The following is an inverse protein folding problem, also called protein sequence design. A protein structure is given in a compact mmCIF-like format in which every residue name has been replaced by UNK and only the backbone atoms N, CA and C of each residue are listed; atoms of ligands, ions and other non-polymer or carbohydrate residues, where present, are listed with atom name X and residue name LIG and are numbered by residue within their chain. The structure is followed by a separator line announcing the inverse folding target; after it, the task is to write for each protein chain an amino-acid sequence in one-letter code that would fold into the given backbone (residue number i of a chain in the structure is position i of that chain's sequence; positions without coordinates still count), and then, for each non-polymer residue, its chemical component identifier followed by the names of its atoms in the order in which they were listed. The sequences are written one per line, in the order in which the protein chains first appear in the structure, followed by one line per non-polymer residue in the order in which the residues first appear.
data_IF_913684559903
#
_entry.id   IF_913684559903
#
_cell.length_a   1.000
_cell.length_b   1.000
_cell.length_c   1.000
_cell.angle_alpha   90.00
_cell.angle_beta   90.00
_cell.angle_gamma   90.00
#
_symmetry.space_group_name_H-M   'P 1'
#
loop_
_entity.id
_entity.type
_entity.pdbx_description
1 polymer ?
#
# COMPACT_ATOMS: atom_id res chain seq x y z
N UNK A 1 15.91 12.71 -29.15
CA UNK A 1 15.36 11.67 -28.37
C UNK A 1 15.53 10.76 -27.88
N UNK A 2 16.54 11.50 -26.79
CA UNK A 2 17.48 10.41 -25.79
C UNK A 2 16.91 11.17 -24.23
N UNK A 3 15.94 12.01 -24.55
CA UNK A 3 16.03 12.47 -22.80
C UNK A 3 15.26 11.89 -21.62
N UNK A 4 14.38 11.06 -22.02
CA UNK A 4 13.06 10.50 -21.53
C UNK A 4 13.87 9.00 -20.42
N UNK A 5 14.74 8.77 -20.26
CA UNK A 5 15.31 8.01 -19.49
C UNK A 5 15.53 7.87 -18.35
N UNK A 6 16.42 9.00 -18.56
CA UNK A 6 16.74 9.48 -16.63
C UNK A 6 16.03 9.69 -15.48
N UNK A 7 14.81 10.04 -15.47
CA UNK A 7 13.82 9.84 -14.82
C UNK A 7 13.29 8.53 -13.93
N UNK A 8 13.37 7.76 -15.32
CA UNK A 8 12.84 6.34 -14.74
C UNK A 8 14.15 5.51 -13.94
N UNK A 9 15.41 5.88 -14.28
CA UNK A 9 16.36 5.50 -13.62
C UNK A 9 16.40 5.86 -11.89
N UNK A 10 16.09 6.91 -11.74
CA UNK A 10 16.35 7.87 -10.69
C UNK A 10 15.33 6.89 -9.39
N UNK A 11 13.76 6.79 -10.43
CA UNK A 11 12.30 6.08 -9.55
C UNK A 11 12.99 4.63 -9.21
N UNK A 12 13.84 3.83 -10.14
CA UNK A 12 14.26 2.25 -9.91
C UNK A 12 15.10 2.61 -8.70
N UNK A 13 15.98 3.58 -8.88
CA UNK A 13 16.68 3.58 -7.94
C UNK A 13 16.85 3.71 -6.74
N UNK A 14 15.58 4.72 -6.09
CA UNK A 14 15.09 5.04 -5.02
C UNK A 14 13.96 3.93 -4.34
N UNK A 15 13.60 2.97 -5.32
CA UNK A 15 13.02 1.39 -4.83
C UNK A 15 14.16 0.53 -4.23
N UNK A 16 15.12 0.52 -4.87
CA UNK A 16 16.15 -0.48 -4.81
C UNK A 16 16.81 0.20 -3.42
N UNK A 17 16.73 1.00 -3.48
CA UNK A 17 17.17 1.22 -2.16
C UNK A 17 16.70 1.00 -0.83
N UNK A 18 14.87 1.70 -1.18
CA UNK A 18 13.75 1.26 -0.16
C UNK A 18 14.40 -0.20 0.69
N UNK A 19 13.81 -1.41 -0.51
CA UNK A 19 13.97 -2.85 -0.33
C UNK A 19 15.62 -3.34 0.13
N UNK A 20 16.72 -2.74 0.13
CA UNK A 20 17.53 -2.78 0.82
C UNK A 20 18.03 -2.46 2.24
N UNK A 21 16.70 -1.77 2.61
CA UNK A 21 16.83 -1.24 4.14
C UNK A 21 15.59 -2.31 4.96
N UNK A 22 14.95 -2.88 4.05
CA UNK A 22 13.74 -3.59 4.94
C UNK A 22 14.39 -4.71 4.85
N UNK A 23 15.39 -5.43 4.61
CA UNK A 23 16.09 -6.77 4.28
C UNK A 23 17.13 -7.09 5.71
N UNK A 24 17.31 -5.35 6.44
CA UNK A 24 18.49 -5.83 7.33
C UNK A 24 17.69 -6.16 8.75
N UNK A 25 16.49 -5.30 9.15
CA UNK A 25 16.28 -5.43 10.78
C UNK A 25 16.17 -7.09 10.75
N UNK A 26 16.63 -7.70 12.01
CA UNK A 26 16.39 -8.69 13.06
C UNK A 26 15.35 -8.86 13.18
N UNK A 27 14.41 -10.03 13.04
CA UNK A 27 13.26 -10.10 13.44
C UNK A 27 13.70 -10.84 14.64
N UNK A 28 13.40 -9.75 15.91
CA UNK A 28 13.27 -10.72 17.44
C UNK A 28 11.91 -11.21 17.39
N UNK A 29 11.87 -12.86 17.66
CA UNK A 29 11.73 -13.52 17.70
C UNK A 29 10.86 -13.72 19.56
N UNK A 30 9.95 -12.35 19.44
CA UNK A 30 9.42 -12.83 21.16
C UNK A 30 8.44 -14.20 21.06
N UNK A 31 8.68 -14.56 21.97
CA UNK A 31 7.86 -16.08 22.26
C UNK A 31 7.14 -15.23 23.32
N UNK A 32 5.80 -15.08 23.23
CA UNK A 32 4.33 -15.51 23.89
C UNK A 32 3.63 -16.64 24.31
N UNK A 33 3.81 -17.99 24.81
CA UNK A 33 3.33 -18.87 25.25
C UNK A 33 1.82 -18.46 25.54
N UNK A 34 0.85 -18.75 25.09
CA UNK A 34 -0.58 -18.63 25.41
C UNK A 34 -0.87 -20.51 25.74
N UNK A 35 -1.05 -20.77 26.93
CA UNK A 35 -2.01 -22.41 27.13
C UNK A 35 -3.38 -22.23 26.17
N UNK A 36 -3.62 -23.53 25.79
CA UNK A 36 -4.50 -23.90 24.85
C UNK A 36 -6.07 -24.02 25.55
N UNK A 37 -6.86 -22.83 25.35
CA UNK A 37 -8.10 -23.22 26.03
C UNK A 37 -9.28 -23.69 24.65
N UNK A 38 -9.17 -24.91 25.35
CA UNK A 38 -10.82 -26.07 24.67
C UNK A 38 -11.93 -24.89 23.90
N UNK A 39 -12.20 -25.06 22.88
CA UNK A 39 -13.45 -24.47 21.84
C UNK A 39 -14.34 -24.60 23.01
N UNK A 40 -15.22 -23.07 23.34
CA UNK A 40 -16.73 -23.01 23.67
C UNK A 40 -17.93 -23.30 22.97
N UNK A 41 -18.73 -24.01 23.23
CA UNK A 41 -20.54 -24.05 22.52
C UNK A 41 -20.76 -22.70 22.90
N UNK A 42 -21.62 -21.96 22.00
CA UNK A 42 -22.16 -20.80 22.28
C UNK A 42 -23.26 -21.20 23.04
N UNK A 43 -23.63 -20.68 24.36
CA UNK A 43 -24.59 -20.14 24.62
C UNK A 43 -25.31 -18.67 24.53
N UNK A 44 -26.37 -18.63 23.54
CA UNK A 44 -27.17 -17.78 24.09
C UNK A 44 -27.49 -17.07 25.57
N UNK A 45 -27.17 -15.96 25.68
CA UNK A 45 -27.41 -15.54 26.81
C UNK A 45 -28.02 -13.95 26.33
N UNK A 46 -29.56 -13.86 26.97
CA UNK A 46 -30.26 -12.44 26.16
C UNK A 46 -29.70 -11.55 27.43
N UNK A 47 -29.00 -10.28 27.06
CA UNK A 47 -29.05 -9.44 27.56
C UNK A 47 -28.94 -7.46 26.99
N UNK A 48 -30.46 -7.34 27.79
CA UNK A 48 -30.18 -5.79 27.04
C UNK A 48 -29.58 -4.56 26.81
N UNK A 49 -29.81 -3.84 25.83
CA UNK A 49 -29.34 -2.21 26.09
C UNK A 49 -27.75 -2.00 25.92
N UNK A 50 -27.40 -2.05 24.68
CA UNK A 50 -26.74 -0.50 24.12
C UNK A 50 -26.96 -0.01 22.83
N UNK A 51 -27.59 0.92 22.46
CA UNK A 51 -27.63 1.28 21.15
C UNK A 51 -25.96 1.07 20.24
N UNK A 52 -25.19 0.39 19.73
CA UNK A 52 -24.64 0.66 18.61
C UNK A 52 -24.99 1.20 17.41
N UNK A 53 -24.78 2.62 17.59
CA UNK A 53 -25.24 3.04 16.12
C UNK A 53 -24.95 2.25 14.90
N UNK A 54 -25.65 1.62 14.15
CA UNK A 54 -25.06 0.85 12.74
C UNK A 54 -24.68 1.88 11.74
N UNK A 55 -22.82 2.22 11.79
CA UNK A 55 -22.69 2.84 10.84
C UNK A 55 -22.90 2.53 9.59
N UNK A 56 -23.54 2.97 8.62
CA UNK A 56 -24.24 3.21 7.32
C UNK A 56 -22.78 3.21 6.58
N UNK A 57 -23.45 2.64 5.14
CA UNK A 57 -22.19 2.65 4.38
C UNK A 57 -21.35 4.02 4.51
N UNK A 58 -19.33 4.07 4.29
CA UNK A 58 -18.97 4.88 4.40
C UNK A 58 -19.63 6.21 3.80
N UNK A 59 -20.06 7.06 4.12
CA UNK A 59 -20.21 8.77 3.56
C UNK A 59 -18.78 8.82 2.91
N UNK A 60 -18.66 8.83 1.18
CA UNK A 60 -17.15 9.36 0.80
C UNK A 60 -16.86 10.58 1.36
N UNK A 61 -15.85 9.94 2.06
CA UNK A 61 -15.00 10.76 2.73
C UNK A 61 -14.36 11.90 2.31
N UNK A 62 -14.92 13.23 3.37
CA UNK A 62 -14.04 14.50 3.35
C UNK A 62 -12.51 14.46 2.74
N UNK A 63 -12.78 14.76 1.56
CA UNK A 63 -11.09 14.15 1.00
C UNK A 63 -10.36 15.65 1.11
N UNK A 64 -10.63 17.01 1.28
CA UNK A 64 -10.37 17.92 1.63
C UNK A 64 -8.90 18.18 2.72
N UNK A 65 -8.99 16.94 3.20
CA UNK A 65 -7.31 17.14 3.92
C UNK A 65 -6.88 16.74 3.08
N UNK A 66 -6.82 16.02 1.90
CA UNK A 66 -5.58 15.45 1.07
C UNK A 66 -4.53 16.77 0.15
N UNK A 67 -5.35 17.51 -0.02
CA UNK A 67 -4.91 18.60 -0.35
C UNK A 67 -3.83 19.97 0.33
N UNK A 68 -4.49 19.86 1.91
CA UNK A 68 -4.04 20.27 3.28
C UNK A 68 -2.29 20.47 3.39
N UNK A 69 -1.51 19.10 2.84
CA UNK A 69 0.00 19.72 2.85
C UNK A 69 0.30 20.34 1.37
N UNK A 70 -0.51 20.38 0.53
CA UNK A 70 0.40 21.22 -0.82
C UNK A 70 -0.21 22.32 -0.43
N UNK A 71 -1.34 22.90 -0.14
CA UNK A 71 -1.65 23.75 0.09
C UNK A 71 -0.31 25.33 1.53
N UNK A 72 0.11 24.28 2.31
CA UNK A 72 0.84 24.43 3.27
C UNK A 72 1.91 24.76 2.63
N UNK A 73 2.44 23.76 1.66
CA UNK A 73 3.70 24.35 1.11
C UNK A 73 3.85 24.98 -0.09
N UNK A 74 2.72 25.38 -0.39
CA UNK A 74 2.75 26.65 -1.55
C UNK A 74 2.64 27.94 -0.67
N UNK A 75 2.29 27.94 0.45
CA UNK A 75 2.19 28.91 1.53
C UNK A 75 0.88 29.70 1.53
N UNK A 76 -0.47 28.75 1.21
CA UNK A 76 -1.84 29.36 1.17
C UNK A 76 -2.50 28.90 1.93
N UNK A 77 -3.05 29.49 2.69
CA UNK A 77 -4.25 28.92 4.27
C UNK A 77 -5.38 28.36 3.04
N UNK A 78 -5.35 27.34 4.28
CA UNK A 78 -6.96 26.32 3.53
C UNK A 78 -7.75 27.42 4.03
N UNK A 79 -8.78 28.34 3.29
CA UNK A 79 -9.46 29.08 3.29
C UNK A 79 -10.94 28.14 4.13
N UNK A 80 -10.62 28.18 5.43
CA UNK A 80 -12.19 27.26 6.40
C UNK A 80 -13.27 28.34 5.70
N UNK A 81 -13.94 27.46 5.01
CA UNK A 81 -15.12 27.50 4.28
C UNK A 81 -15.94 27.78 4.98
N UNK A 82 -16.95 28.23 5.91
CA UNK A 82 -18.21 27.55 6.64
C UNK A 82 -18.79 26.60 6.04
N UNK A 83 -19.23 26.22 7.07
CA UNK A 83 -20.51 24.61 7.18
C UNK A 83 -21.40 25.28 6.28
N UNK A 84 -21.22 24.79 4.83
CA UNK A 84 -22.81 24.84 3.98
C UNK A 84 -22.66 23.38 3.00
N UNK A 85 -23.47 22.89 2.41
CA UNK A 85 -23.67 21.72 1.57
C UNK A 85 -23.59 22.39 0.35
N UNK A 86 -22.07 22.25 -0.07
CA UNK A 86 -21.66 22.28 -1.46
C UNK A 86 -20.42 21.51 -1.99
N UNK A 87 -20.22 20.63 -0.91
CA UNK A 87 -19.09 19.72 -0.06
C UNK A 87 -18.26 19.57 -1.59
N UNK A 88 -18.79 19.05 -3.01
CA UNK A 88 -17.61 17.73 -3.89
C UNK A 88 -17.08 19.16 -4.78
N UNK A 89 -18.01 19.94 -5.63
CA UNK A 89 -17.38 21.02 -6.28
C UNK A 89 -16.66 21.96 -5.47
N UNK A 90 -16.42 22.54 -4.61
CA UNK A 90 -15.65 23.58 -4.24
C UNK A 90 -14.70 22.57 -4.14
N UNK A 91 -14.33 21.01 -3.47
CA UNK A 91 -13.37 19.97 -3.45
C UNK A 91 -12.51 20.31 -4.98
N UNK A 92 -13.20 19.81 -5.60
CA UNK A 92 -12.81 19.58 -6.93
C UNK A 92 -12.21 21.32 -7.19
N UNK A 93 -12.65 22.19 -7.31
CA UNK A 93 -11.79 23.20 -6.98
C UNK A 93 -10.68 23.41 -6.62
N UNK A 94 -10.87 23.28 -5.48
CA UNK A 94 -9.70 23.19 -4.51
C UNK A 94 -8.22 22.71 -4.98
N UNK A 95 -8.49 21.20 -5.37
CA UNK A 95 -7.40 20.55 -6.16
C UNK A 95 -7.27 20.64 -7.05
N UNK A 96 -8.36 20.97 -8.30
CA UNK A 96 -7.66 22.13 -8.78
C UNK A 96 -6.86 23.40 -8.97
N UNK A 97 -7.36 24.02 -8.44
CA UNK A 97 -6.66 25.22 -7.74
C UNK A 97 -5.20 25.09 -7.25
N UNK A 98 -4.97 24.13 -6.36
CA UNK A 98 -3.23 22.96 -5.92
C UNK A 98 -2.63 22.78 -6.91
N UNK A 99 -3.08 22.04 -8.05
CA UNK A 99 -2.92 21.27 -9.42
C UNK A 99 -2.58 22.76 -10.16
N UNK A 100 -3.05 23.33 -10.73
CA UNK A 100 -2.87 25.03 -11.27
C UNK A 100 -1.71 25.93 -10.70
N UNK A 101 -1.67 25.57 -9.29
CA UNK A 101 -0.66 26.88 -9.11
C UNK A 101 0.99 26.01 -8.91
N UNK A 102 0.47 24.10 -8.69
CA UNK A 102 1.79 23.94 -8.77
C UNK A 102 2.49 24.20 -10.35
N UNK A 103 1.62 23.95 -11.38
CA UNK A 103 1.86 24.03 -12.63
C UNK A 103 2.49 25.52 -13.29
N UNK A 104 1.73 26.25 -12.52
CA UNK A 104 1.96 28.08 -12.57
C UNK A 104 3.44 27.91 -12.18
N UNK A 105 3.71 27.63 -11.27
CA UNK A 105 4.94 27.91 -10.61
C UNK A 105 6.29 26.68 -11.15
N UNK A 106 5.68 25.74 -12.02
CA UNK A 106 6.91 24.91 -12.41
C UNK A 106 7.28 23.69 -11.45
N UNK A 107 6.07 23.51 -11.02
CA UNK A 107 6.74 22.18 -10.12
C UNK A 107 6.28 21.01 -10.43
N UNK A 108 7.70 20.37 -10.58
CA UNK A 108 7.03 18.52 -11.09
C UNK A 108 6.45 17.91 -9.62
N UNK A 109 5.47 17.37 -9.63
CA UNK A 109 5.00 16.52 -8.82
C UNK A 109 4.89 14.67 -9.41
N UNK A 110 5.50 13.77 -8.59
CA UNK A 110 5.40 12.42 -8.55
C UNK A 110 4.14 12.41 -7.48
N UNK A 111 3.71 10.94 -7.70
CA UNK A 111 3.18 10.13 -7.03
C UNK A 111 3.29 8.90 -6.17
N UNK A 112 3.19 8.31 -5.40
CA UNK A 112 3.29 7.15 -4.95
C UNK A 112 2.42 6.66 -3.98
N UNK A 113 1.40 5.44 -3.85
CA UNK A 113 0.91 4.73 -3.62
C UNK A 113 1.67 3.76 -2.37
N UNK A 114 1.63 4.02 -1.06
CA UNK A 114 2.40 2.83 -0.10
C UNK A 114 0.98 2.72 1.14
N UNK A 115 1.04 1.01 0.96
CA UNK A 115 0.61 0.26 1.59
C UNK A 115 1.06 0.15 3.27
N UNK A 116 0.31 0.61 4.18
CA UNK A 116 1.19 0.75 5.52
C UNK A 116 0.61 -0.50 6.30
N UNK A 117 0.74 -1.15 7.31
CA UNK A 117 -0.03 -1.28 8.67
C UNK A 117 -0.98 -0.71 8.80
N UNK A 118 -2.16 -0.54 9.46
CA UNK A 118 -3.26 0.50 9.84
C UNK A 118 -2.81 1.01 11.27
N UNK A 119 -2.53 2.31 11.35
CA UNK A 119 -1.61 2.96 12.54
C UNK A 119 -2.91 2.86 13.94
N UNK A 120 -3.81 2.39 13.56
CA UNK A 120 -5.07 2.40 15.05
C UNK A 120 -5.70 1.15 15.03
N UNK A 121 -6.12 0.57 14.01
CA UNK A 121 -6.88 -0.89 14.21
C UNK A 121 -5.81 -1.99 14.27
N UNK A 122 -4.27 -1.90 13.63
CA UNK A 122 -3.65 -2.66 13.73
C UNK A 122 -2.89 -3.09 15.08
N UNK A 123 -2.65 -3.99 16.19
CA UNK A 123 -2.02 -4.05 17.64
C UNK A 123 -0.33 -3.98 16.97
N UNK A 124 -0.61 -3.19 15.95
CA UNK A 124 1.06 -3.36 15.23
C UNK A 124 1.16 -1.68 14.99
N UNK A 125 1.16 -0.59 15.39
CA UNK A 125 1.27 0.43 14.89
C UNK A 125 2.69 1.32 15.26
N UNK A 126 3.62 0.69 15.70
CA UNK A 126 4.79 0.47 15.60
C UNK A 126 5.55 0.11 14.09
N UNK A 127 4.86 -1.15 13.13
CA UNK A 127 5.02 -1.42 12.25
C UNK A 127 4.75 -0.28 11.27
N UNK A 128 3.66 0.63 10.99
CA UNK A 128 3.51 1.84 10.92
C UNK A 128 4.36 2.85 10.60
N UNK A 129 5.45 3.28 12.04
CA UNK A 129 6.45 3.87 12.62
C UNK A 129 7.75 3.31 11.57
N UNK A 130 7.78 2.66 11.91
CA UNK A 130 8.71 1.60 11.12
C UNK A 130 9.21 1.51 9.33
N UNK A 131 8.12 1.56 8.91
CA UNK A 131 7.50 1.67 7.78
C UNK A 131 7.85 3.03 7.23
N UNK A 132 7.78 4.18 7.44
CA UNK A 132 7.85 5.46 7.69
C UNK A 132 8.75 6.25 7.97
N UNK A 133 9.69 5.44 9.05
CA UNK A 133 10.66 5.86 9.38
C UNK A 133 11.99 5.08 7.73
N UNK A 134 11.60 4.03 7.47
CA UNK A 134 12.31 3.14 6.71
C UNK A 134 12.34 4.13 5.09
N UNK A 135 11.03 4.48 4.83
CA UNK A 135 10.81 5.34 3.39
C UNK A 135 11.29 6.87 3.78
N UNK A 136 11.18 7.24 4.70
CA UNK A 136 12.07 8.77 4.77
C UNK A 136 13.74 8.49 4.75
N UNK A 137 13.87 7.40 5.43
CA UNK A 137 15.70 6.84 5.40
C UNK A 137 16.18 6.70 4.01
N UNK A 138 15.00 5.94 3.11
CA UNK A 138 15.37 5.85 1.75
C UNK A 138 15.36 6.77 0.71
N UNK A 139 14.74 8.02 0.90
CA UNK A 139 14.13 8.38 0.22
C UNK A 139 15.52 9.76 0.25
N UNK A 140 16.33 9.89 1.57
CA UNK A 140 16.86 11.06 1.16
C UNK A 140 18.39 10.79 0.80
N UNK A 141 18.80 9.51 0.67
CA UNK A 141 20.24 9.32 -0.34
C UNK A 141 19.37 10.16 -1.80
N UNK A 142 18.56 9.83 -2.09
CA UNK A 142 18.01 10.74 -3.70
C UNK A 142 17.40 11.99 -3.38
N UNK A 143 17.66 12.60 -2.47
CA UNK A 143 17.91 13.87 -2.12
C UNK A 143 16.06 14.30 -2.13
N UNK A 144 15.44 13.42 -1.51
CA UNK A 144 14.17 13.38 -1.07
C UNK A 144 13.93 13.92 0.26
N UNK A 145 13.38 15.28 0.89
CA UNK A 145 13.68 15.41 2.50
C UNK A 145 11.46 15.63 2.78
N UNK A 146 11.62 14.93 3.87
CA UNK A 146 9.81 15.31 4.37
C UNK A 146 9.71 16.81 4.27
N UNK A 147 8.94 17.41 4.12
CA UNK A 147 8.16 19.02 4.40
C UNK A 147 6.74 19.02 4.79
N UNK A 148 5.61 18.81 4.53
CA UNK A 148 4.53 18.91 4.85
C UNK A 148 3.72 17.30 5.08
N UNK A 149 2.74 17.13 5.66
CA UNK A 149 1.56 15.87 6.08
C UNK A 149 0.90 16.38 6.17
N UNK A 150 -0.44 15.22 6.23
CA UNK A 150 -1.58 15.03 7.01
C UNK A 150 -2.13 14.01 7.11
N UNK A 151 -2.38 13.36 8.18
CA UNK A 151 -2.49 11.79 8.19
C UNK A 151 -4.14 11.78 8.94
N UNK A 152 -5.29 11.11 8.13
CA UNK A 152 -6.53 11.41 8.97
C UNK A 152 -6.53 10.77 10.25
N UNK A 153 -5.91 9.67 10.34
CA UNK A 153 -5.74 9.08 12.01
C UNK A 153 -5.39 9.64 12.96
N UNK A 154 -4.99 10.81 12.44
CA UNK A 154 -4.52 11.71 13.73
C UNK A 154 -4.79 13.32 13.64
N UNK A 155 -6.18 13.55 14.86
CA UNK A 155 -6.11 14.30 14.93
C UNK A 155 -5.50 15.56 15.80
N UNK A 156 -6.17 16.67 15.53
CA UNK A 156 -5.78 18.02 15.82
C UNK A 156 -5.08 18.22 17.62
N UNK A 157 -5.66 17.63 18.10
CA UNK A 157 -5.09 17.37 19.55
C UNK A 157 -4.10 16.15 19.72
N UNK A 158 -4.15 15.63 18.65
CA UNK A 158 -2.50 14.82 18.33
C UNK A 158 -3.28 13.25 18.77
N UNK A 159 -4.33 13.07 19.19
CA UNK A 159 -5.03 11.66 19.46
C UNK A 159 -5.38 11.33 17.98
N UNK A 160 -4.67 9.61 18.43
CA UNK A 160 -5.17 8.37 17.36
C UNK A 160 -6.52 8.06 17.35
N UNK A 161 -7.17 8.47 16.14
CA UNK A 161 -8.26 8.16 16.01
C UNK A 161 -8.66 7.22 14.33
N UNK A 162 -9.36 5.99 14.63
CA UNK A 162 -9.75 5.21 13.68
C UNK A 162 -10.62 5.96 12.53
N UNK A 163 -10.11 6.16 11.31
CA UNK A 163 -10.93 7.10 10.58
C UNK A 163 -10.44 6.02 9.25
N UNK A 164 -11.47 5.63 8.38
CA UNK A 164 -11.46 4.64 7.68
C UNK A 164 -12.24 5.43 6.09
N UNK A 165 -11.29 5.16 5.14
CA UNK A 165 -11.73 5.76 3.96
C UNK A 165 -10.84 7.24 3.82
N UNK A 166 -9.94 6.93 4.35
CA UNK A 166 -9.24 8.31 3.66
C UNK A 166 -7.52 7.93 4.19
N UNK A 167 -7.20 8.17 3.14
CA UNK A 167 -5.57 7.81 2.80
C UNK A 167 -4.80 9.37 3.83
N UNK A 168 -3.65 8.79 4.23
CA UNK A 168 -2.85 9.94 4.81
C UNK A 168 -2.18 10.40 3.33
N UNK A 169 -1.25 11.98 3.58
CA UNK A 169 -0.36 12.27 2.31
C UNK A 169 0.79 12.68 3.16
N UNK A 170 1.82 12.57 2.38
CA UNK A 170 3.32 12.72 3.57
C UNK A 170 3.71 13.40 1.75
N UNK A 171 4.17 14.64 1.52
CA UNK A 171 5.26 15.63 0.59
C UNK A 171 6.48 15.48 0.90
N UNK A 172 7.75 15.12 0.12
CA UNK A 172 8.72 15.43 0.20
C UNK A 172 9.20 16.32 -0.75
N UNK A 173 10.31 16.75 -0.27
CA UNK A 173 10.35 17.92 -1.59
C UNK A 173 11.75 17.56 -2.15
N UNK A 174 12.22 17.54 -3.20
CA UNK A 174 13.55 17.53 -3.63
C UNK A 174 14.60 18.50 -3.45
N UNK A 175 15.79 18.48 -3.04
CA UNK A 175 16.67 19.13 -2.75
C UNK A 175 17.82 19.59 -3.70
N UNK A 176 17.87 18.87 -5.16
CA UNK A 176 18.55 18.52 -6.02
C UNK A 176 18.63 19.43 -6.73
N UNK A 177 19.02 20.18 -7.81
CA UNK A 177 18.99 20.76 -8.81
C UNK A 177 18.99 20.08 -10.25
N UNK A 178 18.00 20.32 -10.60
CA UNK A 178 17.30 19.42 -12.13
C UNK A 178 18.96 19.67 -13.09
N UNK A 179 19.56 18.81 -13.32
CA UNK A 179 20.86 18.46 -14.18
C UNK A 179 20.44 18.67 -15.47
N UNK A 180 21.15 20.11 -16.06
CA UNK A 180 20.63 19.91 -17.48
C UNK A 180 20.06 21.58 -17.97
N UNK A 181 20.89 22.56 -18.33
CA UNK A 181 20.14 23.69 -18.45
C UNK A 181 19.53 24.17 -19.35
N UNK A 182 18.37 23.24 -19.49
CA UNK A 182 17.40 23.68 -19.99
C UNK A 182 16.39 24.28 -18.86
N UNK A 183 15.37 25.26 -19.72
CA UNK A 183 14.47 25.83 -18.69
C UNK A 183 13.59 24.41 -17.68
N UNK A 184 14.16 23.46 -17.19
CA UNK A 184 12.96 22.25 -16.82
C UNK A 184 12.11 23.01 -15.13
N UNK A 185 11.75 22.00 -14.48
CA UNK A 185 10.80 22.33 -13.29
C UNK A 185 12.10 22.97 -11.99
N UNK A 186 11.67 23.87 -11.79
CA UNK A 186 12.81 24.77 -10.67
C UNK A 186 12.51 23.54 -9.62
N UNK A 187 11.45 23.44 -9.35
CA UNK A 187 11.31 22.11 -8.09
C UNK A 187 10.89 20.99 -8.57
N UNK A 188 11.21 19.55 -7.50
CA UNK A 188 10.63 18.45 -7.44
C UNK A 188 9.89 18.11 -6.16
N UNK A 189 8.20 17.56 -6.41
CA UNK A 189 7.63 16.89 -4.97
C UNK A 189 7.01 15.29 -5.47
N UNK A 190 7.60 15.08 -4.06
CA UNK A 190 7.03 13.42 -4.60
C UNK A 190 5.75 13.74 -3.50
N UNK A 191 4.60 12.91 -4.03
CA UNK A 191 3.65 12.89 -2.77
C UNK A 191 3.51 11.66 -2.68
N UNK A 192 3.45 10.97 -1.56
CA UNK A 192 2.75 9.48 -0.79
C UNK A 192 2.02 9.35 -0.22
N UNK A 193 1.15 8.99 -1.01
CA UNK A 193 -0.33 8.63 -0.09
C UNK A 193 0.02 7.12 0.78
N UNK A 194 -0.67 7.28 1.78
CA UNK A 194 -0.82 6.35 2.96
C UNK A 194 -1.87 5.71 2.59
N UNK A 195 -2.18 4.71 3.02
CA UNK A 195 -3.03 3.55 2.53
C UNK A 195 -3.13 2.23 3.82
N UNK A 196 -3.96 2.14 4.74
CA UNK A 196 -4.25 1.32 6.40
C UNK A 196 -4.39 -0.18 5.19
N UNK A 197 -4.01 -1.14 5.81
CA UNK A 197 -4.04 -2.56 5.47
C UNK A 197 -3.96 -3.08 7.13
N UNK A 198 -5.09 -3.83 6.58
CA UNK A 198 -5.09 -5.18 8.23
C UNK A 198 -4.55 -6.80 7.81
N UNK A 199 -4.24 -7.28 8.47
CA UNK A 199 -3.73 -8.43 7.99
C UNK A 199 -5.48 -9.66 7.45
N UNK A 200 -6.42 -9.07 8.09
CA UNK A 200 -7.14 -10.24 8.12
C UNK A 200 -8.64 -9.63 7.01
N UNK A 201 -8.48 -8.23 7.77
CA UNK A 201 -9.63 -7.34 6.82
C UNK A 201 -9.25 -6.29 5.61
N UNK A 202 -8.02 -6.75 5.37
CA UNK A 202 -7.64 -6.47 4.05
C UNK A 202 -7.33 -4.70 4.21
N UNK A 203 -7.07 -4.40 2.86
CA UNK A 203 -6.92 -2.70 2.14
C UNK A 203 -7.92 -2.20 2.44
N UNK A 204 -7.59 -0.82 3.47
CA UNK A 204 -8.86 0.66 2.96
C UNK A 204 -9.16 0.76 1.24
N UNK A 205 -10.00 -0.03 0.77
CA UNK A 205 -10.13 0.32 -0.58
C UNK A 205 -10.96 1.77 -0.65
N UNK A 206 -11.89 2.12 0.42
CA UNK A 206 -12.54 3.62 0.01
C UNK A 206 -10.69 4.86 -0.20
N UNK A 207 -10.02 4.14 0.77
CA UNK A 207 -8.61 5.10 0.93
C UNK A 207 -7.74 5.03 -0.37
N UNK A 208 -7.84 3.71 -0.55
CA UNK A 208 -6.88 3.43 -1.75
C UNK A 208 -7.59 4.32 -3.74
N UNK A 209 -8.40 4.49 -3.83
CA UNK A 209 -9.74 4.72 -4.34
C UNK A 209 -9.16 6.52 -4.67
N UNK A 210 -9.26 6.69 -2.93
CA UNK A 210 -9.06 8.34 -2.91
C UNK A 210 -7.66 8.84 -2.96
N UNK A 211 -6.68 7.68 -2.96
CA UNK A 211 -5.25 7.97 -3.18
C UNK A 211 -5.27 8.04 -4.68
N UNK A 212 -5.36 7.13 -5.50
CA UNK A 212 -5.76 6.98 -6.97
C UNK A 212 -6.05 8.05 -7.62
N UNK A 213 -7.42 8.39 -7.30
CA UNK A 213 -8.55 9.42 -8.01
C UNK A 213 -7.42 11.08 -7.53
N UNK A 214 -6.90 11.44 -6.32
CA UNK A 214 -6.13 12.45 -6.06
C UNK A 214 -4.41 12.58 -6.39
N UNK A 215 -4.13 11.57 -6.47
CA UNK A 215 -2.63 11.27 -7.29
C UNK A 215 -2.79 11.60 -8.97
N UNK A 216 -3.82 10.80 -9.74
CA UNK A 216 -3.85 11.29 -11.22
C UNK A 216 -4.53 12.28 -11.73
N UNK A 217 -5.29 13.45 -10.30
CA UNK A 217 -6.13 14.13 -10.85
C UNK A 217 -4.71 15.38 -10.86
N UNK A 218 -3.62 15.32 -9.95
CA UNK A 218 -2.29 16.14 -9.40
C UNK A 218 -1.59 15.91 -10.88
N UNK A 219 -1.23 14.85 -10.90
CA UNK A 219 -0.19 14.39 -12.60
C UNK A 219 -0.90 14.75 -13.83
N UNK A 220 -1.73 15.01 -13.77
CA UNK A 220 -2.82 15.14 -14.83
C UNK A 220 -2.12 16.90 -15.01
N UNK A 221 -2.70 17.44 -14.32
CA UNK A 221 -2.29 18.85 -14.56
C UNK A 221 -1.14 19.87 -13.97
N UNK A 222 -0.06 18.93 -13.83
CA UNK A 222 1.72 19.28 -13.60
C UNK A 222 2.52 18.69 -14.28
N UNK A 223 1.84 17.74 -14.81
CA UNK A 223 2.55 16.82 -16.10
C UNK A 223 2.66 17.52 -18.02
N UNK A 224 3.28 18.84 -18.51
CA UNK A 224 2.76 18.98 -19.38
C UNK A 224 3.46 18.30 -20.78
N UNK A 225 4.11 17.25 -20.60
CA UNK A 225 4.55 16.71 -21.49
C UNK A 225 4.66 14.46 -21.54
N UNK A 226 4.02 14.09 -20.84
CA UNK A 226 4.06 12.55 -20.60
C UNK A 226 2.61 12.15 -19.63
N UNK A 227 1.50 11.66 -20.92
CA UNK A 227 0.02 10.70 -20.91
C UNK A 227 0.50 8.89 -20.22
N UNK A 228 2.01 9.06 -19.31
CA UNK A 228 2.72 7.99 -19.39
C UNK A 228 2.91 7.80 -17.99
N UNK A 229 2.66 9.03 -16.77
CA UNK A 229 3.57 8.37 -15.59
C UNK A 229 2.17 7.42 -14.64
N UNK A 230 3.17 6.13 -14.11
CA UNK A 230 2.45 5.63 -13.72
C UNK A 230 2.73 5.59 -12.25
N UNK A 231 1.69 5.35 -11.33
CA UNK A 231 1.30 5.68 -9.96
C UNK A 231 1.74 4.58 -9.38
N UNK A 232 3.04 4.27 -8.76
CA UNK A 232 3.64 3.24 -7.75
C UNK A 232 2.58 2.78 -7.22
N UNK A 233 2.29 1.63 -6.97
CA UNK A 233 1.81 1.42 -4.90
C UNK A 233 2.78 0.29 -4.78
N UNK A 234 3.71 0.65 -3.69
CA UNK A 234 4.10 -0.34 -2.85
C UNK A 234 3.35 -0.81 -1.81
N UNK A 235 3.53 -2.26 -1.89
CA UNK A 235 2.41 -3.35 -1.65
C UNK A 235 2.33 -4.36 -1.87
N UNK A 236 1.38 -5.04 -1.20
CA UNK A 236 0.99 -5.05 0.27
C UNK A 236 1.95 -5.47 1.41
N UNK A 237 1.55 -5.16 2.30
CA UNK A 237 2.88 -5.41 3.55
C UNK A 237 2.11 -6.53 3.97
N UNK A 238 0.87 -7.07 4.04
CA UNK A 238 0.72 -8.48 4.59
C UNK A 238 0.15 -8.91 3.62
N UNK A 239 0.49 -10.70 3.10
CA UNK A 239 -0.26 -11.11 2.54
C UNK A 239 -1.35 -11.74 2.39
N UNK A 240 -2.11 -11.48 3.39
CA UNK A 240 -3.68 -11.17 3.17
C UNK A 240 -4.42 -10.03 2.44
N UNK A 241 -3.93 -9.55 2.47
CA UNK A 241 -4.56 -8.23 1.63
C UNK A 241 -4.49 -8.07 0.33
N UNK A 242 -3.84 -9.39 -0.57
CA UNK A 242 -3.57 -9.11 -1.89
C UNK A 242 -4.66 -9.12 -2.89
N UNK A 243 -5.92 -10.09 -2.00
CA UNK A 243 -7.15 -10.01 -2.93
C UNK A 243 -7.73 -9.13 -2.91
N UNK A 244 -7.76 -8.44 -1.72
CA UNK A 244 -8.50 -7.28 -1.39
C UNK A 244 -8.33 -5.39 -2.07
N UNK A 245 -6.82 -5.53 -2.61
CA UNK A 245 -5.93 -4.41 -3.40
C UNK A 245 -6.47 -4.85 -4.57
N UNK A 246 -6.58 -6.28 -4.88
CA UNK A 246 -6.80 -6.69 -6.81
C UNK A 246 -8.05 -6.31 -6.95
N UNK A 247 -9.19 -6.47 -5.81
CA UNK A 247 -10.78 -5.49 -5.79
C UNK A 247 -10.40 -4.21 -6.21
N UNK A 248 -10.02 -3.81 -5.14
CA UNK A 248 -10.42 -2.09 -5.47
C UNK A 248 -9.40 -2.08 -6.32
N UNK A 249 -8.48 -2.64 -7.20
CA UNK A 249 -8.15 -1.88 -8.28
C UNK A 249 -8.57 -2.64 -9.46
N UNK A 250 -9.32 -3.30 -9.42
CA UNK A 250 -10.22 -3.33 -10.65
C UNK A 250 -11.36 -2.43 -10.20
N UNK A 251 -11.80 -1.92 -9.36
CA UNK A 251 -12.80 -1.22 -9.22
C UNK A 251 -11.90 0.09 -9.34
N UNK A 252 -11.00 0.68 -9.26
CA UNK A 252 -10.41 1.92 -9.87
C UNK A 252 -10.17 1.94 -11.54
N UNK A 253 -10.04 0.95 -11.97
CA UNK A 253 -9.69 0.90 -13.23
C UNK A 253 -10.53 0.89 -14.25
N UNK A 254 -11.68 0.14 -13.69
CA UNK A 254 -13.22 -0.15 -14.41
C UNK A 254 -13.73 1.58 -14.46
N UNK A 255 -13.37 2.34 -13.97
CA UNK A 255 -13.76 4.04 -14.25
C UNK A 255 -13.37 4.41 -15.90
N UNK A 256 -13.97 5.59 -15.72
CA UNK A 256 -13.81 6.05 -17.66
C UNK A 256 -12.70 6.95 -17.87
N UNK A 257 -11.67 7.41 -16.50
CA UNK A 257 -10.55 7.29 -16.74
C UNK A 257 -9.27 6.85 -15.49
N UNK A 258 -8.86 5.53 -16.35
CA UNK A 258 -8.44 4.58 -14.90
C UNK A 258 -7.06 5.23 -15.05
N UNK A 259 -6.53 5.27 -13.54
CA UNK A 259 -5.17 5.11 -13.09
C UNK A 259 -4.24 4.59 -13.80
N UNK A 260 -3.03 5.25 -14.23
CA UNK A 260 -1.72 4.12 -14.77
C UNK A 260 -1.23 3.58 -13.60
N UNK A 261 -1.23 2.31 -13.28
CA UNK A 261 -0.58 1.66 -11.87
C UNK A 261 0.09 0.30 -11.80
N UNK A 262 1.32 0.43 -11.36
CA UNK A 262 1.99 -0.54 -11.27
C UNK A 262 2.68 -1.02 -9.91
N UNK A 263 2.17 -2.06 -9.27
CA UNK A 263 1.94 -2.97 -8.08
C UNK A 263 3.56 -3.65 -7.86
N UNK A 264 4.11 -3.08 -6.72
CA UNK A 264 5.86 -3.40 -6.45
C UNK A 264 5.42 -4.06 -4.82
N UNK A 265 5.54 -5.43 -4.80
CA UNK A 265 5.41 -6.15 -3.41
C UNK A 265 6.83 -6.00 -2.90
N UNK A 266 7.48 -5.71 -1.66
CA UNK A 266 8.27 -5.92 -0.77
C UNK A 266 8.07 -6.62 0.33
N UNK A 267 6.75 -7.09 1.19
CA UNK A 267 6.87 -7.59 2.08
C UNK A 267 6.15 -9.17 1.87
N UNK A 268 5.00 -9.21 1.49
CA UNK A 268 4.48 -10.36 1.70
C UNK A 268 4.77 -11.36 0.43
N UNK A 269 5.65 -12.34 1.18
CA UNK A 269 5.95 -13.52 1.10
C UNK A 269 5.27 -14.76 0.04
N UNK A 270 3.54 -14.54 0.19
CA UNK A 270 2.79 -15.88 -0.20
C UNK A 270 1.83 -15.06 -0.99
N UNK A 271 2.15 -14.15 -1.85
CA UNK A 271 1.29 -13.89 -2.75
C UNK A 271 0.95 -14.80 -3.91
N UNK A 272 -0.27 -15.11 -3.86
CA UNK A 272 -0.51 -16.13 -5.43
C UNK A 272 -1.03 -15.30 -6.38
N UNK A 273 0.22 -14.65 -7.44
CA UNK A 273 0.19 -13.36 -8.68
C UNK A 273 -1.12 -14.22 -9.78
N UNK A 274 -1.24 -15.43 -9.64
CA UNK A 274 -2.26 -16.38 -10.45
C UNK A 274 -4.03 -16.05 -9.79
N UNK A 275 -4.18 -15.94 -8.60
CA UNK A 275 -4.99 -15.19 -8.05
C UNK A 275 -5.23 -14.06 -8.25
N UNK A 276 -4.52 -13.11 -8.27
CA UNK A 276 -4.30 -12.19 -7.71
C UNK A 276 -4.73 -11.22 -9.22
N UNK A 277 -4.12 -11.86 -10.36
CA UNK A 277 -4.42 -11.45 -11.50
C UNK A 277 -5.90 -12.18 -11.97
N UNK A 278 -6.45 -13.06 -11.66
CA UNK A 278 -7.63 -13.38 -11.82
C UNK A 278 -8.77 -12.56 -11.25
N UNK A 279 -8.27 -11.87 -9.84
CA UNK A 279 -9.10 -10.75 -9.21
C UNK A 279 -9.34 -9.28 -10.59
N UNK A 280 -8.08 -9.41 -10.84
CA UNK A 280 -7.51 -7.85 -11.80
C UNK A 280 -8.66 -8.07 -13.08
N UNK A 281 -9.64 -9.32 -13.24
CA UNK A 281 -10.01 -9.12 -14.91
C UNK A 281 -10.84 -8.21 -15.01
N UNK A 282 -11.04 -7.61 -16.16
CA UNK A 282 -10.07 -8.06 -17.23
C UNK A 282 -9.01 -7.30 -17.66
N UNK A 283 -8.81 -6.45 -16.73
CA UNK A 283 -7.84 -5.53 -16.59
C UNK A 283 -6.12 -6.43 -16.30
N UNK A 284 -4.93 -5.52 -16.65
CA UNK A 284 -3.93 -5.78 -16.09
C UNK A 284 -2.82 -4.96 -15.55
N UNK A 285 -2.46 -5.66 -14.31
CA UNK A 285 -1.14 -4.15 -13.80
C UNK A 285 -0.38 -4.85 -13.42
N UNK A 286 0.66 -4.17 -13.92
CA UNK A 286 2.00 -4.62 -14.18
C UNK A 286 2.19 -4.83 -11.94
N UNK A 287 3.35 -5.94 -12.37
CA UNK A 287 3.52 -6.60 -11.05
C UNK A 287 4.71 -6.79 -10.96
N UNK A 288 5.56 -6.25 -9.78
CA UNK A 288 6.41 -6.73 -9.57
C UNK A 288 6.96 -7.42 -8.17
N UNK A 289 7.92 -8.07 -7.89
CA UNK A 289 8.45 -8.45 -6.12
C UNK A 289 9.62 -8.60 -6.49
N UNK A 290 10.03 -8.10 -5.07
CA UNK A 290 11.61 -7.98 -4.43
C UNK A 290 12.14 -8.58 -3.39
N UNK A 291 11.14 -9.73 -2.56
CA UNK A 291 11.34 -10.83 -2.05
C UNK A 291 11.06 -12.31 -3.03
N UNK A 292 11.67 -13.22 -2.39
CA UNK A 292 11.74 -14.51 -3.12
C UNK A 292 9.91 -14.93 -2.86
N UNK A 293 8.99 -15.54 -3.48
CA UNK A 293 8.06 -16.09 -3.58
C UNK A 293 8.09 -17.39 -2.35
N UNK A 294 6.94 -17.63 -1.80
CA UNK A 294 7.13 -18.88 -0.92
C UNK A 294 7.65 -19.95 -1.39
N UNK A 295 6.82 -20.09 -2.67
CA UNK A 295 7.39 -21.63 -3.42
C UNK A 295 8.91 -21.67 -3.73
N UNK A 296 9.66 -20.26 -4.41
CA UNK A 296 10.62 -20.60 -4.28
C UNK A 296 11.73 -21.35 -3.28
N UNK A 297 10.80 -20.52 -1.88
CA UNK A 297 11.71 -20.80 -0.68
C UNK A 297 11.68 -22.04 -0.31
N UNK A 298 10.48 -22.57 -0.56
CA UNK A 298 10.05 -24.05 -0.23
C UNK A 298 11.42 -24.93 -1.19
N UNK A 299 11.34 -24.49 -2.28
CA UNK A 299 12.25 -25.21 -3.21
C UNK A 299 13.35 -25.42 -3.06
N UNK A 300 13.85 -24.29 -2.55
CA UNK A 300 15.03 -24.23 -2.01
C UNK A 300 15.51 -24.94 -1.04
N UNK A 301 14.48 -25.06 -0.01
CA UNK A 301 14.30 -26.12 1.34
C UNK A 301 14.42 -27.47 1.19
N UNK A 302 13.45 -27.66 0.07
CA UNK A 302 13.58 -29.30 -0.59
C UNK A 302 14.98 -29.58 -1.12
N UNK A 303 15.51 -28.52 -2.12
CA UNK A 303 16.80 -29.21 -3.16
C UNK A 303 17.99 -28.67 -1.38
N UNK A 304 17.80 -28.35 -0.36
CA UNK A 304 19.12 -28.16 0.42
C UNK A 304 18.85 -29.38 1.05
N UNK A 305 17.82 -29.81 1.79
CA UNK A 305 17.31 -31.28 2.33
C UNK A 305 17.97 -32.78 1.60
N UNK A 306 17.75 -32.48 -0.17
CA UNK A 306 18.41 -33.20 -0.99
C UNK A 306 20.08 -33.71 -0.67
N UNK A 307 20.48 -32.29 -0.77
CA UNK A 307 22.30 -32.59 -0.53
C UNK A 307 22.16 -32.72 0.47
N UNK A 308 21.62 -32.94 1.55
CA UNK A 308 22.24 -32.95 3.10
C UNK A 308 22.28 -34.36 3.52
N UNK A 309 21.37 -35.40 2.65
CA UNK A 309 21.30 -36.80 3.05
C UNK A 309 19.42 -37.23 2.65
N UNK A 310 18.85 -36.26 1.58
CA UNK A 310 17.39 -37.05 1.58
C UNK A 310 16.69 -36.35 2.66
N UNK A 311 15.61 -36.49 2.49
CA UNK A 311 14.28 -36.46 3.20
C UNK A 311 13.33 -37.64 2.58
N UNK A 312 12.79 -38.57 3.81
CA UNK A 312 11.39 -39.61 3.59
C UNK A 312 10.39 -38.89 3.11
N UNK A 313 9.84 -37.94 4.42
CA UNK A 313 9.24 -37.57 4.77
C UNK A 313 8.89 -35.97 5.30
N UNK A 314 8.53 -34.95 4.38
CA UNK A 314 8.28 -33.93 5.35
C UNK A 314 7.09 -33.21 6.17
N UNK A 315 6.55 -33.14 7.31
CA UNK A 315 5.23 -32.23 7.59
C UNK A 315 5.89 -31.07 7.68
N UNK A 316 4.92 -30.14 6.94
CA UNK A 316 4.55 -28.40 7.38
C UNK A 316 3.46 -28.56 8.50
N UNK A 317 3.79 -27.53 9.46
CA UNK A 317 2.83 -27.04 9.90
C UNK A 317 3.05 -25.23 10.10
N UNK A 318 1.72 -24.98 9.79
CA UNK A 318 1.01 -23.80 8.96
C UNK A 318 -0.11 -23.00 10.98
N UNK A 319 0.22 -21.72 10.60
CA UNK A 319 -1.10 -20.63 11.03
C UNK A 319 -1.82 -21.09 10.48
N UNK A 320 -3.39 -21.46 11.04
CA UNK A 320 -4.54 -21.13 10.12
C UNK A 320 -5.23 -19.83 10.48
N UNK A 321 -5.84 -19.39 9.05
CA UNK A 321 -6.16 -18.25 9.20
C UNK A 321 -5.59 -17.54 8.09
N UNK A 322 -3.99 -17.59 7.80
CA UNK A 322 -3.15 -16.73 7.14
C UNK A 322 -3.15 -17.11 5.80
N UNK A 323 -3.14 -16.25 4.70
CA UNK A 323 -2.85 -16.93 3.29
C UNK A 323 -1.61 -17.26 2.94
N UNK A 324 -0.91 -17.75 3.73
CA UNK A 324 0.10 -18.56 3.73
C UNK A 324 -0.46 -20.31 3.93
N UNK A 325 -0.80 -20.60 5.13
CA UNK A 325 -1.97 -22.17 5.04
C UNK A 325 -2.36 -22.01 4.19
N UNK A 326 -3.31 -21.36 3.30
CA UNK A 326 -4.21 -21.41 2.25
C UNK A 326 -3.20 -21.89 0.76
N UNK A 327 -2.23 -21.58 1.05
CA UNK A 327 -1.25 -21.24 -0.03
C UNK A 327 -0.31 -22.63 -0.49
N UNK A 328 0.20 -23.11 0.65
CA UNK A 328 -0.12 -24.63 1.14
C UNK A 328 -0.38 -26.20 0.73
N UNK A 329 -1.98 -25.56 1.40
CA UNK A 329 -2.82 -26.77 0.63
C UNK A 329 -2.71 -27.21 -0.70
N UNK A 330 -2.85 -26.02 -1.46
CA UNK A 330 -2.79 -26.20 -2.70
C UNK A 330 -1.47 -26.68 -3.38
N UNK A 331 0.00 -26.78 -2.99
CA UNK A 331 1.35 -27.27 -2.99
C UNK A 331 0.83 -28.75 -3.01
N UNK A 332 0.31 -29.13 -1.85
CA UNK A 332 0.32 -30.43 -1.23
C UNK A 332 -0.73 -31.90 -2.30
N UNK A 333 -1.75 -30.58 -2.93
CA UNK A 333 -2.53 -31.60 -3.96
C UNK A 333 -2.48 -31.71 -5.82
N UNK A 334 -1.16 -30.99 -5.87
CA UNK A 334 -0.74 -30.94 -7.63
C UNK A 334 0.40 -31.97 -7.74
N UNK A 335 1.33 -32.93 -6.40
CA UNK A 335 2.07 -33.59 -6.74
C UNK A 335 1.17 -34.46 -7.00
N UNK A 336 1.75 -35.15 -8.34
CA UNK A 336 1.09 -36.52 -8.69
C UNK A 336 2.14 -38.15 -7.98
N UNK A 337 1.08 -38.35 -7.18
CA UNK A 337 1.68 -38.94 -6.50
C UNK A 337 0.17 -40.75 -6.71
N UNK A 338 0.65 -41.43 -7.42
CA UNK A 338 -0.08 -42.50 -7.99
C UNK A 338 -0.87 -43.34 -6.91
N UNK A 339 -2.25 -43.26 -6.45
CA UNK A 339 -2.91 -43.82 -5.64
C UNK A 339 -3.04 -45.29 -5.75
N UNK A 340 -1.70 -46.41 -5.39
CA UNK A 340 -1.61 -47.34 -5.43
C UNK A 340 -2.13 -47.86 -3.79
N UNK A 341 -3.18 -48.04 -3.98
CA UNK A 341 -3.83 -48.60 -2.36
C UNK A 341 -3.51 -49.69 -1.85
N UNK A 342 -2.34 -49.83 -0.67
CA UNK A 342 -2.25 -50.63 0.27
C UNK A 342 -3.07 -50.85 1.14
N UNK A 343 -3.91 -51.84 1.12
CA UNK A 343 -4.75 -51.68 2.47
C UNK A 343 -4.12 -52.32 3.34
N UNK A 344 -3.75 -52.01 4.36
CA UNK A 344 -3.64 -52.45 5.92
C UNK A 344 -4.26 -53.34 6.23
N UNK A 345 -3.68 -54.41 6.92
CA UNK A 345 -4.17 -55.15 8.05
C UNK A 345 -3.66 -54.54 9.33
#
# INVERSE_FOLDING_TARGET
MAGDNNENRSLIGVLMAMIAAILVVPWSSGGSSSTASRPAEAQATDADGDEGGGQGPPKQGDTRGLDKPFLEYLGKALEQSGTAPGKIAEQAASSAAVAKTLADRCIAVTALVMCIADPVSSSNGYRTDLQLETLQKSLKPHGYVADRWWLPWIADDGKQRAQRGLPGVMLFRGTGKVEGGEPGPTQRLLAVYLVGELMTAGIDGPALLAALDHAQSLLAATSAATKQQRIPILGPVFTGTADSLALALHEALSKSNPPNVVVLNSSATALDKKRFDALLRPETVPYATTIASFQDQQKALLAYLEQRGGYDRIAWLTEAGTGFAANLGKATTSGTGGASGAKIK
#
